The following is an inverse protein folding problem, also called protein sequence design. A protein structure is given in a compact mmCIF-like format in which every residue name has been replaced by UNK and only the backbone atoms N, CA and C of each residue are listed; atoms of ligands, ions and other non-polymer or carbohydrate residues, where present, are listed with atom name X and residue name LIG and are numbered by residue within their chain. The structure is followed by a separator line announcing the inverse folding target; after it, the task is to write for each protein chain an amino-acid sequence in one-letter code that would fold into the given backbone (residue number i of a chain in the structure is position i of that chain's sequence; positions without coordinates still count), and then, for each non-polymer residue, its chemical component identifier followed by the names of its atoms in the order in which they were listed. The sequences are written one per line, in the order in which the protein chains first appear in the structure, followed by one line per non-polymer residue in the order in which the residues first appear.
data_IF_267708965664
#
_entry.id   IF_267708965664
#
_cell.length_a   1.000
_cell.length_b   1.000
_cell.length_c   1.000
_cell.angle_alpha   90.00
_cell.angle_beta   90.00
_cell.angle_gamma   90.00
#
_symmetry.space_group_name_H-M   'P 1'
#
loop_
_entity.id
_entity.type
_entity.pdbx_description
1 polymer ?
#
# COMPACT_ATOMS: atom_id res chain seq x y z
N UNK A 1 1.90 -8.42 3.67
CA UNK A 1 3.25 -8.85 2.97
C UNK A 1 3.68 -9.64 1.61
N UNK A 2 3.46 -10.23 2.17
CA UNK A 2 3.63 -11.89 1.15
C UNK A 2 2.98 -11.80 0.06
N UNK A 3 1.65 -11.22 -0.05
CA UNK A 3 0.66 -11.79 -1.25
C UNK A 3 1.04 -10.69 -1.71
N UNK A 4 0.82 -9.36 -1.52
CA UNK A 4 1.84 -8.11 -2.91
C UNK A 4 2.89 -8.38 -3.32
N UNK A 5 3.67 -8.98 -2.71
CA UNK A 5 5.23 -9.68 -3.04
C UNK A 5 5.06 -11.11 -3.98
N UNK A 6 4.49 -11.60 -3.51
CA UNK A 6 3.81 -13.16 -4.80
C UNK A 6 3.07 -11.93 -5.70
N UNK A 7 2.36 -11.15 -5.98
CA UNK A 7 1.64 -11.12 -7.14
C UNK A 7 2.57 -10.35 -7.84
N UNK A 8 3.44 -9.21 -7.85
CA UNK A 8 4.03 -8.16 -8.19
C UNK A 8 5.80 -9.57 -8.89
N UNK A 9 6.30 -9.88 -8.21
CA UNK A 9 7.34 -11.49 -8.55
C UNK A 9 6.63 -12.23 -9.34
N UNK A 10 5.45 -12.73 -9.55
CA UNK A 10 4.94 -13.59 -10.40
C UNK A 10 4.77 -12.78 -11.53
N UNK A 11 4.93 -11.96 -12.05
CA UNK A 11 5.18 -10.54 -13.43
C UNK A 11 6.44 -11.14 -13.55
N UNK A 12 7.41 -10.32 -12.87
CA UNK A 12 8.84 -10.87 -13.21
C UNK A 12 9.26 -12.27 -13.52
N UNK A 13 8.45 -13.31 -12.78
CA UNK A 13 8.35 -14.85 -13.32
C UNK A 13 7.99 -15.15 -14.81
N UNK A 14 6.98 -14.34 -15.47
CA UNK A 14 6.18 -14.45 -16.63
C UNK A 14 6.86 -13.59 -17.33
N UNK A 15 7.85 -12.67 -17.31
CA UNK A 15 8.91 -12.25 -17.96
C UNK A 15 8.28 -10.75 -18.77
N UNK A 16 7.29 -10.33 -17.55
CA UNK A 16 6.81 -8.95 -18.31
C UNK A 16 6.98 -8.03 -17.63
N UNK A 17 7.69 -8.44 -16.60
CA UNK A 17 8.02 -6.96 -15.65
C UNK A 17 9.94 -6.95 -14.93
N UNK A 18 10.43 -5.81 -14.40
CA UNK A 18 11.30 -6.22 -13.93
C UNK A 18 10.71 -5.52 -12.32
N UNK A 19 11.79 -6.56 -11.38
CA UNK A 19 12.06 -6.16 -9.75
C UNK A 19 11.43 -4.75 -9.59
N UNK A 20 12.26 -3.83 -9.81
CA UNK A 20 12.41 -2.30 -10.25
C UNK A 20 10.74 -1.51 -9.98
N UNK A 21 9.86 -2.20 -11.48
CA UNK A 21 8.72 -2.01 -11.33
C UNK A 21 7.56 -2.40 -10.63
N UNK A 22 7.44 -3.77 -9.73
CA UNK A 22 7.20 -3.77 -9.15
C UNK A 22 7.34 -2.66 -7.38
N UNK A 23 8.60 -3.01 -7.15
CA UNK A 23 9.14 -2.20 -6.12
C UNK A 23 8.94 -0.66 -6.11
N UNK A 24 9.05 0.14 -7.21
CA UNK A 24 7.85 1.20 -7.30
C UNK A 24 6.64 1.45 -7.33
N UNK A 25 5.83 -0.01 -7.38
CA UNK A 25 4.71 0.05 -7.94
C UNK A 25 3.85 -0.34 -6.42
N UNK A 26 4.44 -0.79 -5.63
CA UNK A 26 4.01 -0.55 -4.31
C UNK A 26 4.24 0.50 -3.30
N UNK A 27 5.11 1.25 -3.84
CA UNK A 27 5.20 2.68 -2.67
C UNK A 27 4.11 3.54 -3.67
N UNK A 28 3.91 3.55 -4.95
CA UNK A 28 2.93 4.13 -5.60
C UNK A 28 1.57 3.99 -4.86
N UNK A 29 1.45 3.01 -4.67
CA UNK A 29 -0.13 2.34 -4.45
C UNK A 29 -0.05 2.53 -3.29
N UNK A 30 0.60 2.31 -1.90
CA UNK A 30 0.54 2.42 -0.75
C UNK A 30 0.28 4.04 -0.38
N UNK A 31 1.21 4.84 -1.17
CA UNK A 31 0.92 6.63 -1.26
C UNK A 31 -0.27 6.72 -1.71
N UNK A 32 -1.30 5.99 -2.99
CA UNK A 32 -2.65 6.42 -2.87
C UNK A 32 -3.78 5.74 -2.14
N UNK A 33 -3.48 4.96 -1.37
CA UNK A 33 -4.35 4.03 -0.25
C UNK A 33 -4.52 5.05 1.10
N UNK A 34 -3.45 5.30 1.42
CA UNK A 34 -2.97 6.24 2.38
C UNK A 34 -4.06 7.62 1.92
N UNK A 35 -3.92 8.26 1.07
CA UNK A 35 -4.47 9.46 0.39
C UNK A 35 -6.18 9.10 0.61
N UNK A 36 -6.75 7.98 -0.21
CA UNK A 36 -7.73 7.20 -0.02
C UNK A 36 -8.52 7.50 1.35
N UNK A 37 -7.40 6.63 2.48
CA UNK A 37 -8.00 6.43 3.87
C UNK A 37 -7.71 7.37 4.71
N UNK A 38 -7.29 9.18 4.28
CA UNK A 38 -7.38 10.11 4.94
C UNK A 38 -8.90 10.83 4.74
N UNK A 39 -9.25 10.72 3.08
CA UNK A 39 -10.71 11.21 2.79
C UNK A 39 -11.54 10.47 3.37
N UNK A 40 -11.60 9.62 3.56
CA UNK A 40 -12.39 8.42 3.87
C UNK A 40 -13.02 8.49 5.23
N UNK A 41 -11.83 8.79 5.93
CA UNK A 41 -11.94 8.83 7.97
C UNK A 41 -12.73 10.00 8.19
N UNK A 42 -13.18 10.65 7.07
CA UNK A 42 -14.00 12.27 7.40
C UNK A 42 -15.59 12.32 6.89
N UNK A 43 -15.40 10.38 6.43
CA UNK A 43 -16.87 10.37 6.34
C UNK A 43 -17.51 9.24 6.99
N UNK A 44 -16.93 9.34 8.14
CA UNK A 44 -17.71 8.29 8.98
C UNK A 44 -18.48 8.79 9.96
N UNK A 45 -19.33 8.00 10.18
CA UNK A 45 -20.45 8.83 11.48
C UNK A 45 -20.25 8.25 12.80
N UNK A 46 -19.30 7.07 12.87
CA UNK A 46 -19.31 7.03 14.39
C UNK A 46 -17.79 7.73 14.72
N UNK A 47 -17.31 8.05 15.90
CA UNK A 47 -15.97 8.52 16.65
C UNK A 47 -14.92 7.42 16.27
N UNK A 48 -14.05 7.89 14.88
CA UNK A 48 -12.88 7.25 14.32
C UNK A 48 -11.53 7.86 14.60
N UNK A 49 -10.59 7.90 15.39
CA UNK A 49 -9.21 8.66 15.46
C UNK A 49 -8.95 8.23 14.48
N UNK A 50 -7.95 7.25 13.94
CA UNK A 50 -7.59 7.10 13.17
C UNK A 50 -6.81 5.87 12.58
N UNK A 51 -6.34 5.68 11.31
CA UNK A 51 -5.81 3.90 10.88
C UNK A 51 -4.40 4.46 11.31
N UNK A 52 -4.09 3.02 11.76
CA UNK A 52 -2.64 2.62 12.05
C UNK A 52 -2.44 1.63 11.41
N UNK A 53 -1.34 1.79 10.82
CA UNK A 53 -0.48 0.22 9.75
C UNK A 53 0.86 0.35 9.89
N UNK A 54 1.61 -0.32 9.33
CA UNK A 54 2.89 -0.90 9.61
C UNK A 54 3.27 -1.07 7.84
N UNK A 55 4.11 0.70 7.12
CA UNK A 55 4.50 0.56 5.62
C UNK A 55 5.23 -0.46 5.02
N UNK A 56 5.20 -0.58 3.92
CA UNK A 56 6.49 -1.33 3.34
C UNK A 56 7.63 -1.33 3.89
N UNK A 57 8.35 0.42 3.56
CA UNK A 57 9.77 0.28 4.44
C UNK A 57 9.60 0.19 5.92
N UNK A 58 8.75 -0.72 6.16
CA UNK A 58 9.04 -0.75 7.91
C UNK A 58 8.55 0.41 8.93
N UNK A 59 7.82 1.71 8.31
CA UNK A 59 7.64 2.94 9.00
C UNK A 59 6.48 2.92 9.90
N UNK A 60 5.88 3.33 10.38
CA UNK A 60 4.20 3.48 11.14
C UNK A 60 3.57 4.30 10.01
N UNK A 61 2.36 4.05 9.82
CA UNK A 61 1.51 4.92 8.78
C UNK A 61 0.40 5.36 10.13
N UNK A 62 0.04 6.82 10.30
CA UNK A 62 -1.02 6.99 10.96
C UNK A 62 -2.21 7.88 9.74
N UNK A 63 -3.08 7.80 9.92
CA UNK A 63 -4.16 8.40 8.78
C UNK A 63 -5.16 8.68 9.11
#
# INVERSE_FOLDING_TARGET
NKLAWNYGIGRDWAGIHWRSDFSASLALGEALAINVLRNERHTYREQFEKFTFTRFDGTRAEV
#
